data_IF_687047589775
#
_entry.id   IF_687047589775
#
_cell.length_a   1.000
_cell.length_b   1.000
_cell.length_c   1.000
_cell.angle_alpha   90.00
_cell.angle_beta   90.00
_cell.angle_gamma   90.00
#
_symmetry.space_group_name_H-M   'P 1'
#
loop_
_entity.id
_entity.type
_entity.pdbx_description
1 polymer ?
#
# COMPACT_ATOMS: atom_id res chain seq x y z
N UNK A 1 -2.98 34.55 -20.28
CA UNK A 1 -3.49 33.54 -20.10
C UNK A 1 -3.01 33.10 -18.54
N UNK A 2 -3.61 32.38 -17.51
CA UNK A 2 -3.60 31.60 -16.56
C UNK A 2 -3.57 30.22 -16.44
N UNK A 3 -2.18 29.31 -16.00
CA UNK A 3 -2.38 27.82 -15.73
C UNK A 3 -2.46 27.54 -14.29
N UNK A 4 -2.78 26.27 -14.45
CA UNK A 4 -2.75 25.95 -13.03
C UNK A 4 -2.74 23.93 -13.30
N UNK A 5 -2.19 23.19 -12.56
CA UNK A 5 -2.23 22.12 -12.38
C UNK A 5 -1.14 20.97 -11.12
N UNK A 6 -2.27 20.44 -10.59
CA UNK A 6 -1.75 19.36 -9.63
C UNK A 6 -1.04 18.72 -9.84
N UNK A 7 0.32 18.82 -8.95
CA UNK A 7 2.01 18.02 -9.07
C UNK A 7 1.09 16.26 -8.43
N UNK A 8 0.71 16.33 -7.61
CA UNK A 8 0.71 14.91 -6.82
C UNK A 8 -0.69 15.28 -5.63
N UNK A 9 -1.92 14.36 -6.23
CA UNK A 9 -2.36 14.55 -5.22
C UNK A 9 -2.29 13.22 -3.91
N UNK A 10 -1.90 13.26 -2.91
CA UNK A 10 -0.69 12.67 -2.18
C UNK A 10 -1.62 11.02 -1.71
N UNK A 11 -2.78 11.38 -1.59
CA UNK A 11 -3.92 10.26 -0.84
C UNK A 11 -3.95 9.23 -2.14
N UNK A 12 -4.58 9.87 -3.30
CA UNK A 12 -4.39 9.11 -4.54
C UNK A 12 -3.03 8.45 -4.78
N UNK A 13 -2.10 9.00 -5.26
CA UNK A 13 -0.24 8.76 -5.70
C UNK A 13 -0.60 7.47 -4.58
N UNK A 14 -0.89 7.60 -3.13
CA UNK A 14 -0.76 6.01 -2.47
C UNK A 14 -1.35 5.45 -2.89
N UNK A 15 -2.82 5.33 -3.04
CA UNK A 15 -3.70 4.20 -3.56
C UNK A 15 -3.02 3.22 -4.79
N UNK A 16 -2.35 4.31 -5.92
CA UNK A 16 -1.67 4.12 -6.89
C UNK A 16 -0.51 2.76 -6.91
N UNK A 17 0.45 3.42 -6.01
CA UNK A 17 1.50 2.82 -5.51
C UNK A 17 1.15 1.56 -4.44
N UNK A 18 0.34 1.20 -3.97
CA UNK A 18 -0.15 0.51 -3.89
C UNK A 18 -0.55 -0.91 -4.38
N UNK A 19 -1.35 -0.48 -5.51
CA UNK A 19 -1.78 -1.31 -6.45
C UNK A 19 -0.62 -1.65 -7.75
N UNK A 20 0.23 -1.04 -7.67
CA UNK A 20 1.29 -0.98 -8.68
C UNK A 20 2.33 -2.18 -8.02
N UNK A 21 2.41 -1.94 -6.97
CA UNK A 21 4.03 -2.18 -6.29
C UNK A 21 3.34 -3.32 -5.53
N UNK A 22 1.99 -3.98 -5.13
CA UNK A 22 2.05 -5.07 -4.38
C UNK A 22 2.41 -6.23 -4.85
N UNK A 23 3.29 -7.23 -3.58
CA UNK A 23 3.42 -8.35 -3.92
C UNK A 23 2.87 -9.69 -2.82
N UNK A 24 3.63 -10.67 -2.71
CA UNK A 24 2.26 -11.68 -1.97
C UNK A 24 2.59 -11.22 -0.64
N UNK A 25 3.67 -10.56 0.22
CA UNK A 25 4.10 -10.35 1.68
C UNK A 25 4.26 -9.18 1.84
N UNK A 26 3.75 -8.00 0.76
CA UNK A 26 3.96 -6.32 1.24
C UNK A 26 3.78 -5.71 -0.27
N UNK A 27 3.89 -4.94 0.16
CA UNK A 27 4.33 -3.38 -0.92
C UNK A 27 5.48 -2.96 -1.20
N UNK A 28 5.87 -2.92 -2.42
CA UNK A 28 7.72 -2.37 -2.45
C UNK A 28 7.41 -1.07 -2.46
N UNK A 29 8.56 -0.70 -2.29
CA UNK A 29 8.89 0.96 -2.36
C UNK A 29 9.43 1.84 -3.38
N UNK A 30 8.80 2.42 -4.35
CA UNK A 30 9.27 3.03 -5.64
C UNK A 30 10.71 3.52 -5.59
N UNK A 31 11.87 3.43 -6.26
CA UNK A 31 13.21 3.66 -6.33
C UNK A 31 13.84 5.18 -5.94
N UNK A 32 12.45 5.88 -6.22
CA UNK A 32 12.39 7.52 -6.22
C UNK A 32 12.48 7.93 -4.65
N UNK A 33 11.52 6.63 -4.07
CA UNK A 33 10.96 7.02 -2.71
C UNK A 33 11.82 6.06 -1.79
N UNK A 34 12.39 5.66 -1.94
CA UNK A 34 13.77 5.05 -0.73
C UNK A 34 14.70 5.61 -0.08
N UNK A 35 15.12 6.43 -0.68
CA UNK A 35 16.01 7.76 0.06
C UNK A 35 15.05 8.53 1.10
N UNK A 36 14.29 8.93 1.07
CA UNK A 36 12.68 9.13 2.29
C UNK A 36 12.29 7.99 2.54
N UNK A 37 12.55 7.04 2.69
CA UNK A 37 11.67 5.74 3.88
C UNK A 37 12.90 6.18 4.58
N UNK A 38 12.27 5.45 6.22
CA UNK A 38 13.39 4.84 7.17
C UNK A 38 13.55 4.05 6.62
N UNK A 39 14.81 3.87 7.48
CA UNK A 39 15.21 2.43 6.90
C UNK A 39 14.85 1.29 7.27
N UNK A 40 13.70 0.72 8.35
CA UNK A 40 12.91 -0.42 8.42
C UNK A 40 12.19 -0.21 6.79
N UNK A 41 11.69 0.21 6.18
CA UNK A 41 10.88 0.33 5.30
C UNK A 41 11.09 0.73 3.96
N UNK A 42 12.73 0.94 3.90
CA UNK A 42 12.91 1.65 2.52
C UNK A 42 13.27 0.67 1.06
N UNK A 43 13.16 -0.68 1.66
CA UNK A 43 12.75 -1.83 0.35
C UNK A 43 11.07 -2.10 0.24
N UNK A 44 10.76 -2.66 1.46
CA UNK A 44 9.41 -3.00 1.52
C UNK A 44 8.65 -2.33 2.84
N UNK A 45 7.06 -2.79 2.59
CA UNK A 45 6.12 -2.33 3.42
C UNK A 45 5.61 -3.91 3.86
N UNK A 46 5.54 -4.38 4.38
CA UNK A 46 4.70 -5.84 5.17
C UNK A 46 3.80 -5.63 5.45
N UNK A 47 2.80 -6.58 5.17
CA UNK A 47 1.54 -7.14 5.22
C UNK A 47 1.39 -7.36 6.68
N UNK A 48 0.96 -6.52 7.87
CA UNK A 48 0.91 -7.22 9.07
C UNK A 48 -0.89 -7.49 9.38
N UNK A 49 -1.35 -7.28 8.66
CA UNK A 49 -2.70 -7.75 8.88
C UNK A 49 -3.31 -8.95 8.21
N UNK A 50 -4.42 -9.77 8.53
CA UNK A 50 -4.94 -10.41 7.15
C UNK A 50 -5.97 -9.97 6.26
N UNK A 51 -6.14 -9.85 5.16
CA UNK A 51 -6.96 -9.69 4.25
C UNK A 51 -8.47 -9.57 4.99
N UNK A 52 -9.23 -8.58 4.97
CA UNK A 52 -10.80 -8.71 5.96
C UNK A 52 -11.53 -9.46 5.34
N UNK A 53 -10.91 -10.19 3.95
CA UNK A 53 -12.13 -11.10 3.50
C UNK A 53 -12.02 -12.61 3.83
N UNK A 54 -10.70 -12.70 4.38
CA UNK A 54 -10.06 -14.15 5.24
C UNK A 54 -10.60 -14.41 6.71
N UNK A 55 -11.06 -13.19 7.19
CA UNK A 55 -11.35 -13.12 8.23
C UNK A 55 -12.71 -13.30 8.97
N UNK A 56 -13.57 -12.86 7.90
CA UNK A 56 -14.77 -13.17 7.30
C UNK A 56 -15.58 -14.33 7.32
N UNK A 57 -14.38 -14.98 6.60
CA UNK A 57 -14.54 -16.63 6.49
C UNK A 57 -14.44 -17.62 7.25
N UNK A 58 -12.96 -17.39 7.86
CA UNK A 58 -12.78 -17.95 9.22
C UNK A 58 -13.71 -17.70 9.98
N UNK A 59 -14.88 -17.09 10.46
CA UNK A 59 -15.59 -16.50 11.75
C UNK A 59 -16.90 -17.15 11.25
N UNK A 60 -17.50 -17.56 9.90
CA UNK A 60 -18.23 -18.15 9.74
C UNK A 60 -17.99 -19.23 9.97
N UNK A 61 -16.95 -19.99 9.95
CA UNK A 61 -16.47 -21.44 10.07
C UNK A 61 -16.56 -21.87 11.39
N UNK A 62 -16.06 -21.15 11.97
CA UNK A 62 -16.04 -21.05 13.76
C UNK A 62 -17.56 -21.30 14.05
N UNK A 63 -18.65 -20.71 13.32
CA UNK A 63 -19.84 -20.67 14.03
C UNK A 63 -20.80 -21.65 13.31
N UNK A 64 -20.20 -23.16 12.69
CA UNK A 64 -20.69 -23.75 12.32
C UNK A 64 -20.09 -25.33 13.60
#
# INVERSE_FOLDING_TARGET
HMLNATMCATTRTICAILENYQVEDGVLIPEILKPLMPKKYSEKIPFVNQVPVDQETAKVTKKK
#
